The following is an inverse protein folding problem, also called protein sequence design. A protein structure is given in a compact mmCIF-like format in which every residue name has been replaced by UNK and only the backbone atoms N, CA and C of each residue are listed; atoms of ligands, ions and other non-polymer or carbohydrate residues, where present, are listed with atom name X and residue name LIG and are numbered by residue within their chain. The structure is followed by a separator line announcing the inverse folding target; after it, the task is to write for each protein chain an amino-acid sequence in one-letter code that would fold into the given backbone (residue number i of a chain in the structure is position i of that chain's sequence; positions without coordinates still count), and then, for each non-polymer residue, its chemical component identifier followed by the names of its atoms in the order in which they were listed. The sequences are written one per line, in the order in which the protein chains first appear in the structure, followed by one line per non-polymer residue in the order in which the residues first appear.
data_IF_097459077314
#
_entry.id   IF_097459077314
#
_cell.length_a   1.000
_cell.length_b   1.000
_cell.length_c   1.000
_cell.angle_alpha   90.00
_cell.angle_beta   90.00
_cell.angle_gamma   90.00
#
_symmetry.space_group_name_H-M   'P 1'
#
loop_
_entity.id
_entity.type
_entity.pdbx_description
1 polymer ?
#
# COMPACT_ATOMS: atom_id res chain seq x y z
N UNK A 1 19.84 -14.21 4.38
CA UNK A 1 18.89 -12.86 4.24
C UNK A 1 19.05 -12.19 5.66
N UNK A 2 20.04 -11.13 6.25
CA UNK A 2 20.15 -10.51 7.43
C UNK A 2 18.78 -10.40 7.84
N UNK A 3 18.86 -10.64 9.35
CA UNK A 3 17.83 -9.86 10.14
C UNK A 3 18.61 -9.35 11.28
N UNK A 4 17.88 -7.93 11.44
CA UNK A 4 17.88 -7.15 12.19
C UNK A 4 16.97 -6.82 13.36
N UNK A 5 17.25 -6.34 14.28
CA UNK A 5 16.36 -6.20 15.46
C UNK A 5 16.27 -4.69 15.85
N UNK A 6 15.37 -4.25 15.89
CA UNK A 6 15.48 -2.57 16.70
C UNK A 6 15.92 -2.64 18.09
N UNK A 7 16.23 -2.00 18.46
CA UNK A 7 16.93 -1.62 19.75
C UNK A 7 16.73 -0.10 20.34
N UNK A 8 16.56 0.57 21.24
CA UNK A 8 15.72 1.43 21.58
C UNK A 8 17.27 2.77 21.61
N UNK A 9 17.26 3.93 21.45
CA UNK A 9 18.49 4.81 21.03
C UNK A 9 18.58 5.76 22.33
N UNK A 10 19.27 5.14 23.46
CA UNK A 10 19.15 6.11 24.74
C UNK A 10 20.04 7.41 24.45
N UNK A 11 21.06 7.44 23.45
CA UNK A 11 21.93 8.34 23.51
C UNK A 11 20.72 9.43 22.41
N UNK A 12 20.49 9.11 21.36
CA UNK A 12 19.37 9.52 20.80
C UNK A 12 18.16 10.64 21.87
N UNK A 13 17.94 9.54 22.48
CA UNK A 13 16.43 10.40 23.52
C UNK A 13 17.37 11.25 24.31
N UNK A 14 18.25 10.82 24.87
CA UNK A 14 19.44 12.29 25.95
C UNK A 14 19.26 13.34 25.24
N UNK A 15 20.10 13.11 23.93
CA UNK A 15 20.50 14.56 22.79
C UNK A 15 18.73 15.76 22.73
N UNK A 16 17.94 14.53 22.47
CA UNK A 16 16.37 15.51 22.32
C UNK A 16 16.08 16.15 23.75
N UNK A 17 16.26 15.14 24.78
CA UNK A 17 15.87 15.74 25.93
C UNK A 17 16.87 16.97 26.57
N UNK A 18 17.63 17.22 26.07
CA UNK A 18 18.77 17.98 26.03
C UNK A 18 18.85 19.39 25.58
N UNK A 19 18.18 18.89 23.94
CA UNK A 19 18.13 20.25 22.84
C UNK A 19 16.99 20.92 23.04
N UNK A 20 15.41 20.30 23.58
CA UNK A 20 14.15 20.79 23.60
C UNK A 20 14.21 20.67 25.05
N UNK A 21 13.55 22.00 25.51
CA UNK A 21 12.67 21.93 26.82
C UNK A 21 11.88 21.73 26.68
N UNK A 22 10.55 21.14 26.07
CA UNK A 22 9.89 20.38 25.84
C UNK A 22 9.78 19.51 25.25
N UNK A 23 9.12 18.28 25.17
CA UNK A 23 8.69 16.94 24.26
C UNK A 23 8.82 17.85 22.54
N UNK A 24 9.57 17.77 21.75
CA UNK A 24 9.70 18.49 20.17
C UNK A 24 8.24 17.37 19.50
N UNK A 25 7.81 18.06 18.53
CA UNK A 25 6.66 17.57 17.65
C UNK A 25 6.50 17.31 16.48
N UNK A 26 6.33 16.11 16.45
CA UNK A 26 6.66 15.76 14.83
C UNK A 26 5.74 15.69 14.12
N UNK A 27 5.45 16.29 12.89
CA UNK A 27 4.69 16.39 12.03
C UNK A 27 5.31 15.02 10.65
N UNK A 28 4.64 13.97 10.43
CA UNK A 28 4.67 12.84 9.52
C UNK A 28 3.54 12.72 8.57
N UNK A 29 3.76 12.94 7.33
CA UNK A 29 3.18 12.68 6.37
C UNK A 29 3.53 11.79 4.96
N UNK A 30 2.86 10.34 5.12
CA UNK A 30 3.25 9.94 4.23
C UNK A 30 2.12 9.65 2.87
N UNK A 31 2.52 9.39 1.46
CA UNK A 31 2.01 9.59 0.30
C UNK A 31 2.37 7.84 -0.43
N UNK A 32 1.22 7.75 -1.09
CA UNK A 32 1.41 6.36 -1.79
C UNK A 32 0.48 5.58 -1.75
N UNK A 33 1.25 4.09 -1.43
CA UNK A 33 0.35 3.02 -1.22
C UNK A 33 0.07 2.31 0.59
N UNK A 34 -0.42 1.53 1.17
CA UNK A 34 -0.47 0.88 2.23
C UNK A 34 1.06 0.70 2.91
N UNK A 35 1.65 0.14 2.49
CA UNK A 35 3.35 0.13 2.32
C UNK A 35 4.10 1.33 3.23
N UNK A 36 3.70 2.74 2.24
CA UNK A 36 4.51 3.56 2.88
C UNK A 36 3.24 3.96 4.46
N UNK A 37 1.93 4.01 4.23
CA UNK A 37 1.30 4.36 5.15
C UNK A 37 2.06 3.47 7.01
N UNK A 38 2.06 1.80 6.45
CA UNK A 38 2.71 1.43 7.58
C UNK A 38 4.41 2.16 7.94
N UNK A 39 4.99 2.35 6.49
CA UNK A 39 6.35 2.47 6.91
C UNK A 39 5.95 4.06 7.83
N UNK A 40 5.21 4.79 7.44
CA UNK A 40 4.87 6.42 8.22
C UNK A 40 4.26 6.02 9.89
N UNK A 41 3.91 5.06 9.92
CA UNK A 41 3.34 4.48 11.76
C UNK A 41 4.51 3.86 12.54
N UNK A 42 5.69 3.19 11.36
CA UNK A 42 6.86 3.15 11.80
C UNK A 42 7.68 3.70 12.32
N UNK A 43 7.71 4.86 11.45
CA UNK A 43 8.44 6.20 11.68
C UNK A 43 7.76 7.23 12.87
N UNK A 44 6.72 7.62 13.10
CA UNK A 44 5.78 7.99 13.96
C UNK A 44 6.90 7.33 15.25
N UNK A 45 6.06 6.12 15.52
CA UNK A 45 6.85 4.75 16.27
C UNK A 45 8.11 5.13 16.83
N UNK A 46 9.25 5.26 16.27
CA UNK A 46 11.15 5.48 16.43
C UNK A 46 10.61 6.93 16.74
N UNK A 47 9.58 7.92 16.09
CA UNK A 47 10.34 8.95 16.69
C UNK A 47 9.76 9.64 18.10
N UNK A 48 8.56 8.81 18.62
CA UNK A 48 7.61 8.54 20.18
C UNK A 48 8.96 8.30 20.95
N UNK A 49 9.52 6.70 20.49
CA UNK A 49 10.54 6.18 21.38
C UNK A 49 11.72 7.15 21.55
N UNK A 50 12.45 7.94 21.00
CA UNK A 50 13.65 8.84 21.38
C UNK A 50 12.67 10.11 22.03
N UNK A 51 11.76 10.45 22.42
CA UNK A 51 10.80 11.40 23.10
C UNK A 51 9.97 12.22 21.96
N UNK A 52 10.09 12.23 20.85
CA UNK A 52 9.11 13.40 20.26
C UNK A 52 7.44 12.95 20.33
N UNK A 53 6.81 14.39 20.49
CA UNK A 53 5.11 13.88 20.45
C UNK A 53 5.07 13.77 18.72
N UNK A 54 3.72 13.83 18.81
CA UNK A 54 3.04 13.51 17.20
C UNK A 54 2.03 14.49 17.20
N UNK A 55 2.35 15.37 15.87
CA UNK A 55 1.02 16.63 15.61
C UNK A 55 0.89 16.23 14.37
N UNK A 56 -0.45 16.78 13.80
CA UNK A 56 -1.56 16.90 12.32
C UNK A 56 -0.88 18.06 12.05
N UNK A 57 -0.15 19.52 12.32
CA UNK A 57 -0.20 20.81 11.67
C UNK A 57 1.06 21.02 11.77
N UNK A 58 1.75 21.38 10.11
CA UNK A 58 2.93 22.00 10.12
C UNK A 58 3.57 22.20 10.87
N UNK A 59 2.73 23.48 11.41
CA UNK A 59 3.00 24.87 12.00
C UNK A 59 3.32 24.65 13.72
N UNK A 60 3.18 23.50 14.20
CA UNK A 60 3.41 23.15 15.52
C UNK A 60 4.65 22.63 15.38
N UNK A 61 5.16 21.95 14.49
CA UNK A 61 6.08 21.02 14.09
C UNK A 61 7.73 21.60 14.31
N UNK A 62 8.18 20.76 15.14
CA UNK A 62 9.76 20.74 15.00
C UNK A 62 10.76 19.40 14.30
N UNK A 63 9.95 18.86 13.79
CA UNK A 63 10.43 17.85 12.65
C UNK A 63 9.41 17.62 11.60
N UNK A 64 9.71 17.88 10.48
CA UNK A 64 8.79 17.77 9.30
C UNK A 64 9.25 16.53 8.42
N UNK A 65 8.43 14.91 8.87
CA UNK A 65 8.88 14.58 8.09
C UNK A 65 7.85 13.84 6.46
N UNK A 66 8.34 14.27 5.24
CA UNK A 66 7.24 13.71 4.38
C UNK A 66 7.79 12.13 3.66
N UNK A 67 7.22 11.05 3.96
CA UNK A 67 7.41 9.64 3.56
C UNK A 67 6.35 9.81 2.21
N UNK A 68 7.38 9.36 1.00
CA UNK A 68 7.16 9.50 -0.21
C UNK A 68 6.97 8.19 -1.18
N UNK A 69 6.10 8.50 -2.04
CA UNK A 69 6.10 7.05 -3.04
C UNK A 69 6.30 7.23 -4.46
N UNK A 70 7.47 6.47 -5.13
CA UNK A 70 7.94 6.17 -6.28
C UNK A 70 7.18 6.39 -7.82
N UNK A 71 5.85 5.07 -7.30
CA UNK A 71 4.93 4.91 -7.78
C UNK A 71 4.15 5.45 -8.63
N UNK A 72 3.56 6.78 -7.86
CA UNK A 72 3.01 7.90 -9.02
C UNK A 72 3.10 9.06 -9.04
N UNK A 73 3.20 9.62 -10.24
CA UNK A 73 4.29 11.15 -10.64
C UNK A 73 3.27 12.30 -10.04
N UNK A 74 2.40 12.03 -9.91
CA UNK A 74 1.39 13.27 -9.23
C UNK A 74 1.90 13.14 -7.45
N UNK A 75 2.02 12.14 -7.16
CA UNK A 75 2.83 11.99 -5.25
C UNK A 75 4.37 12.97 -5.88
N UNK A 76 4.63 12.51 -6.45
CA UNK A 76 6.05 13.60 -6.59
C UNK A 76 5.66 14.76 -6.93
N UNK A 77 5.34 15.55 -7.91
CA UNK A 77 4.95 17.29 -7.76
C UNK A 77 4.44 17.46 -6.67
N UNK A 78 3.51 16.63 -6.42
CA UNK A 78 2.71 17.22 -4.94
C UNK A 78 4.06 16.99 -3.39
N UNK A 79 4.99 16.42 -3.16
CA UNK A 79 5.45 16.49 -2.45
C UNK A 79 6.52 17.71 -2.86
N UNK A 80 6.85 17.96 -4.07
CA UNK A 80 7.58 18.72 -4.51
C UNK A 80 7.16 20.41 -4.31
N UNK A 81 6.14 20.19 -4.12
CA UNK A 81 5.37 21.48 -4.07
C UNK A 81 5.00 21.64 -2.53
N UNK A 82 4.79 20.39 -1.54
CA UNK A 82 4.43 20.88 -0.14
C UNK A 82 5.68 21.19 0.22
N UNK A 83 7.14 20.36 0.39
CA UNK A 83 8.15 21.18 0.45
C UNK A 83 8.82 22.35 0.39
N UNK A 84 8.91 22.89 -0.97
CA UNK A 84 8.25 24.27 -1.20
C UNK A 84 7.58 24.89 -0.51
N UNK A 85 6.78 24.70 0.05
CA UNK A 85 5.51 25.67 0.67
C UNK A 85 6.55 25.78 2.24
N UNK A 86 7.36 25.27 2.80
CA UNK A 86 8.24 24.61 3.88
C UNK A 86 9.05 25.91 3.92
N UNK A 87 9.67 26.59 2.90
CA UNK A 87 10.57 27.23 2.82
C UNK A 87 10.71 28.63 3.58
N UNK A 88 9.23 29.41 3.60
CA UNK A 88 8.93 30.27 4.71
C UNK A 88 8.83 29.99 6.20
N UNK A 89 8.37 28.67 6.44
CA UNK A 89 8.13 28.24 7.83
C UNK A 89 9.55 28.01 8.06
N UNK A 90 10.75 27.57 7.14
CA UNK A 90 12.06 27.27 7.66
C UNK A 90 12.66 28.57 8.21
N UNK A 91 12.33 29.79 7.29
CA UNK A 91 12.76 30.87 7.52
C UNK A 91 12.62 31.41 8.36
N UNK A 92 11.39 30.75 9.11
CA UNK A 92 10.72 31.91 10.68
C UNK A 92 11.02 31.02 11.75
N UNK A 93 11.25 29.84 11.42
CA UNK A 93 11.98 28.83 12.58
C UNK A 93 13.58 28.27 12.23
N UNK A 94 14.61 28.90 12.08
CA UNK A 94 15.58 27.87 11.71
C UNK A 94 15.84 26.57 12.39
N UNK A 95 15.32 26.22 13.51
CA UNK A 95 15.51 24.98 14.59
C UNK A 95 14.62 24.15 13.81
N UNK A 96 13.64 24.16 12.93
CA UNK A 96 12.33 23.28 12.42
C UNK A 96 13.76 22.69 11.33
N UNK A 97 13.32 21.08 11.71
CA UNK A 97 13.92 20.35 11.15
C UNK A 97 13.19 19.45 9.88
N UNK A 98 13.45 19.83 8.63
CA UNK A 98 12.91 19.47 7.31
C UNK A 98 13.46 18.04 6.65
N UNK A 99 12.66 17.04 6.56
CA UNK A 99 13.29 15.89 6.12
C UNK A 99 12.15 14.92 5.07
N UNK A 100 12.60 14.15 4.02
CA UNK A 100 12.20 13.58 2.70
C UNK A 100 12.36 12.16 2.78
N UNK A 101 11.92 11.51 2.68
CA UNK A 101 11.91 9.81 3.32
C UNK A 101 11.41 8.94 2.00
N UNK A 102 11.99 7.80 2.26
CA UNK A 102 10.44 6.64 1.27
C UNK A 102 11.15 6.37 -0.08
N UNK A 103 10.29 5.55 -0.98
CA UNK A 103 10.29 5.68 -2.15
C UNK A 103 11.16 6.29 -3.27
N UNK A 104 10.70 7.30 -3.00
CA UNK A 104 11.19 8.57 -4.11
C UNK A 104 12.50 9.19 -3.68
N UNK A 105 12.59 8.92 -2.47
CA UNK A 105 14.10 9.34 -1.54
C UNK A 105 15.26 8.44 -1.92
N UNK A 106 14.62 7.39 -2.35
CA UNK A 106 15.79 5.76 -2.59
C UNK A 106 16.44 6.64 -4.42
N UNK A 107 15.74 7.46 -4.92
CA UNK A 107 16.09 7.81 -6.24
C UNK A 107 17.14 8.42 -6.33
N UNK A 108 18.10 8.63 -6.52
CA UNK A 108 19.71 9.39 -6.67
C UNK A 108 19.02 11.18 -7.76
N UNK A 109 18.16 10.67 -8.45
CA UNK A 109 18.34 12.25 -9.32
C UNK A 109 17.31 13.10 -8.47
N UNK A 110 16.80 12.21 -7.62
CA UNK A 110 16.05 13.04 -7.06
C UNK A 110 16.43 13.52 -5.17
N UNK A 111 17.40 12.62 -5.12
CA UNK A 111 19.08 13.21 -4.07
C UNK A 111 18.84 14.47 -4.09
N UNK A 112 19.50 14.25 -5.38
CA UNK A 112 20.85 15.32 -6.21
C UNK A 112 19.58 16.78 -6.59
N UNK A 113 18.33 16.53 -6.85
CA UNK A 113 17.63 17.55 -6.83
C UNK A 113 16.86 18.21 -5.52
N UNK A 114 16.96 17.55 -4.72
CA UNK A 114 16.46 18.06 -3.13
C UNK A 114 17.75 18.90 -2.69
N UNK A 115 19.48 18.26 -2.79
CA UNK A 115 20.59 18.52 -2.19
C UNK A 115 20.77 20.18 -2.82
N UNK A 116 20.44 20.29 -4.48
CA UNK A 116 20.93 21.44 -5.41
C UNK A 116 19.48 22.33 -5.24
N UNK A 117 18.39 22.17 -5.07
CA UNK A 117 17.47 23.10 -5.49
C UNK A 117 16.64 23.46 -3.74
N UNK A 118 16.94 22.44 -2.86
CA UNK A 118 16.35 22.67 -1.82
C UNK A 118 17.08 22.36 -0.51
N UNK A 119 17.78 23.78 -0.57
CA UNK A 119 18.86 23.69 0.72
C UNK A 119 18.32 24.00 2.03
N UNK A 120 16.95 23.92 2.56
CA UNK A 120 16.73 24.13 3.87
C UNK A 120 15.67 22.97 4.13
N UNK A 121 16.23 21.71 3.83
CA UNK A 121 15.99 20.10 3.69
C UNK A 121 17.30 19.66 4.46
N UNK A 122 16.66 19.15 5.46
CA UNK A 122 18.00 18.48 6.86
C UNK A 122 18.03 17.35 6.35
N UNK A 123 17.36 16.31 6.44
CA UNK A 123 17.49 15.20 5.78
C UNK A 123 16.64 14.13 4.87
N UNK A 124 17.48 13.55 4.47
CA UNK A 124 16.32 12.81 3.30
C UNK A 124 17.82 11.48 3.18
N UNK A 125 16.64 10.36 3.53
CA UNK A 125 16.87 9.14 3.48
C UNK A 125 15.90 8.28 2.80
N UNK A 126 16.25 7.03 2.31
CA UNK A 126 15.55 5.90 1.69
C UNK A 126 14.66 4.96 2.57
N UNK A 127 14.25 3.83 1.86
CA UNK A 127 13.32 3.07 2.85
C UNK A 127 13.58 2.03 4.26
N UNK A 128 14.96 1.95 3.69
CA UNK A 128 15.42 1.03 4.50
C UNK A 128 16.62 1.68 5.57
N UNK A 129 16.36 3.31 5.87
CA UNK A 129 16.79 3.76 7.05
C UNK A 129 15.94 4.52 8.40
N UNK A 130 14.82 3.55 8.35
CA UNK A 130 13.91 3.98 9.41
C UNK A 130 14.45 3.68 10.52
N UNK A 131 15.29 2.52 11.19
CA UNK A 131 16.28 2.15 11.90
C UNK A 131 17.40 3.13 12.40
N UNK A 132 17.69 4.13 11.57
CA UNK A 132 18.45 4.79 11.59
C UNK A 132 18.23 6.49 12.05
N UNK A 133 17.21 6.16 11.68
CA UNK A 133 16.54 7.62 12.13
C UNK A 133 16.95 8.38 13.12
N UNK A 134 16.91 7.78 14.58
CA UNK A 134 17.52 8.37 16.18
C UNK A 134 19.08 8.94 15.67
N UNK A 135 19.83 8.19 14.80
CA UNK A 135 21.33 8.41 15.03
C UNK A 135 21.35 9.82 13.84
N UNK A 136 20.98 9.65 12.86
CA UNK A 136 20.31 11.00 11.51
C UNK A 136 19.85 12.47 12.44
N UNK A 137 19.45 12.23 13.40
CA UNK A 137 18.68 13.18 14.34
C UNK A 137 19.56 13.81 14.77
N UNK A 138 20.35 12.94 16.01
CA UNK A 138 21.50 13.40 16.35
C UNK A 138 22.65 14.11 15.67
N UNK A 139 22.88 13.23 14.83
CA UNK A 139 24.26 13.92 13.97
C UNK A 139 23.88 15.47 12.98
N UNK A 140 22.38 15.82 12.74
CA UNK A 140 21.92 16.69 12.29
C UNK A 140 22.07 17.57 13.61
N UNK A 141 21.49 17.43 14.94
CA UNK A 141 21.30 18.45 16.01
C UNK A 141 22.75 18.86 16.23
N UNK A 142 23.93 17.72 16.38
CA UNK A 142 25.47 18.00 17.18
C UNK A 142 25.94 18.58 16.33
N UNK A 143 25.91 18.50 14.97
CA UNK A 143 26.55 19.08 13.74
C UNK A 143 26.12 20.36 12.76
N UNK A 144 24.73 20.33 13.30
CA UNK A 144 24.08 21.56 12.09
C UNK A 144 24.02 21.03 10.63
N UNK A 145 24.68 20.05 10.36
CA UNK A 145 24.80 20.16 8.73
C UNK A 145 23.59 18.81 8.53
N UNK A 146 23.41 19.29 6.87
CA UNK A 146 22.01 18.01 6.43
C UNK A 146 22.78 17.11 6.26
N UNK A 147 22.05 15.99 6.26
CA UNK A 147 21.74 14.32 6.24
C UNK A 147 21.50 14.06 5.42
N UNK A 148 22.22 13.77 3.49
CA UNK A 148 21.62 13.67 2.66
C UNK A 148 22.21 11.97 2.34
N UNK A 149 21.34 10.79 2.89
CA UNK A 149 21.66 9.85 2.32
C UNK A 149 21.90 9.39 0.96
N UNK A 150 22.87 8.80 0.44
CA UNK A 150 22.83 8.01 -0.83
C UNK A 150 22.25 7.11 -0.44
N UNK A 151 21.26 6.73 -1.48
CA UNK A 151 20.66 5.51 -1.27
C UNK A 151 21.45 4.70 -1.28
N UNK A 152 21.73 3.38 -0.40
CA UNK A 152 22.39 2.39 -0.51
C UNK A 152 21.38 1.00 -0.75
N UNK A 153 21.38 0.07 -1.10
CA UNK A 153 20.63 -1.50 -0.62
C UNK A 153 20.93 -2.27 0.54
N UNK A 154 19.80 -2.49 0.93
CA UNK A 154 20.39 -2.99 2.41
C UNK A 154 19.65 -4.30 1.96
N UNK A 155 20.02 -5.92 2.33
CA UNK A 155 19.78 -6.70 2.00
C UNK A 155 19.20 -7.29 3.43
N UNK A 156 18.49 -6.53 3.74
CA UNK A 156 18.06 -6.88 5.62
C UNK A 156 16.26 -6.80 6.04
N UNK A 157 16.15 -7.46 6.76
CA UNK A 157 14.54 -7.01 7.79
C UNK A 157 15.04 -6.54 8.85
N UNK A 158 14.30 -4.99 9.11
CA UNK A 158 14.81 -4.44 10.50
C UNK A 158 13.16 -4.76 11.57
N UNK A 159 13.62 -5.88 12.14
CA UNK A 159 11.91 -6.24 13.15
C UNK A 159 11.95 -5.58 14.39
N UNK A 160 10.70 -5.48 14.95
CA UNK A 160 10.55 -4.86 16.17
C UNK A 160 11.01 -3.61 15.95
N UNK A 161 10.48 -2.57 14.98
CA UNK A 161 10.28 -1.71 14.83
C UNK A 161 9.44 -0.77 15.77
N UNK A 162 9.18 -0.12 16.94
CA UNK A 162 8.33 0.83 17.73
C UNK A 162 7.32 1.15 15.97
N UNK A 163 5.88 1.35 17.00
CA UNK A 163 4.71 1.49 15.42
C UNK A 163 3.19 2.29 15.75
N UNK A 164 3.39 3.24 15.89
CA UNK A 164 2.12 4.42 16.54
C UNK A 164 0.96 4.13 14.92
N UNK A 165 -0.32 3.29 15.17
CA UNK A 165 -0.76 3.07 14.40
C UNK A 165 -2.19 3.99 14.43
N UNK A 166 -2.15 4.13 12.64
CA UNK A 166 -3.63 5.54 12.61
C UNK A 166 -5.06 4.76 13.07
N UNK A 167 -5.29 3.36 13.37
CA UNK A 167 -6.37 2.90 13.35
C UNK A 167 -6.24 2.18 14.75
N UNK A 168 -7.47 2.32 15.54
CA UNK A 168 -7.64 1.28 16.32
C UNK A 168 -8.11 -0.14 16.32
N UNK A 169 -8.70 -0.60 14.99
CA UNK A 169 -9.17 -1.68 14.92
C UNK A 169 -8.90 -2.07 13.51
N UNK A 170 -8.04 -1.42 12.78
CA UNK A 170 -7.09 -1.77 11.53
C UNK A 170 -5.73 -1.87 11.39
N UNK A 171 -5.39 -2.97 11.23
CA UNK A 171 -3.73 -2.92 11.07
C UNK A 171 -2.78 -3.35 9.64
N UNK A 172 -1.53 -2.55 9.05
CA UNK A 172 -0.83 -3.00 8.43
C UNK A 172 -0.18 -3.95 8.74
N UNK A 173 0.25 -5.17 8.07
CA UNK A 173 1.24 -6.56 8.59
C UNK A 173 1.76 -6.67 7.27
N UNK A 174 3.05 -5.92 7.16
CA UNK A 174 4.35 -6.40 6.10
C UNK A 174 4.75 -7.85 6.47
N UNK A 175 4.64 -8.54 5.62
CA UNK A 175 5.46 -9.80 5.72
C UNK A 175 6.60 -10.30 4.59
N UNK A 176 7.25 -9.36 3.43
CA UNK A 176 7.80 -9.30 3.12
C UNK A 176 8.00 -7.69 2.41
N UNK A 177 9.51 -7.29 2.02
CA UNK A 177 9.87 -6.17 1.20
C UNK A 177 10.57 -6.41 -0.25
N UNK A 178 10.27 -5.65 -1.01
CA UNK A 178 11.16 -5.86 -2.46
C UNK A 178 10.46 -6.69 -3.35
N UNK A 179 10.77 -6.88 -4.56
CA UNK A 179 10.26 -7.55 -5.49
C UNK A 179 11.07 -7.72 -6.48
N UNK A 180 11.58 -8.96 -7.22
CA UNK A 180 12.19 -10.14 -8.39
C UNK A 180 11.57 -9.95 -9.28
N UNK A 181 9.88 -9.41 -9.71
CA UNK A 181 9.58 -9.46 -11.09
C UNK A 181 10.21 -8.66 -12.25
N UNK A 182 10.75 -7.22 -11.81
CA UNK A 182 11.37 -7.01 -12.82
C UNK A 182 10.21 -6.23 -14.02
N UNK A 183 9.06 -6.05 -13.64
CA UNK A 183 8.09 -5.63 -14.48
C UNK A 183 8.56 -4.35 -15.63
N UNK A 184 8.95 -4.66 -16.52
CA UNK A 184 9.63 -3.43 -17.58
C UNK A 184 9.17 -1.86 -17.31
N UNK A 185 7.95 -1.78 -16.71
CA UNK A 185 7.33 -0.41 -15.98
C UNK A 185 7.48 -0.13 -14.79
N UNK A 186 7.69 -0.98 -13.57
CA UNK A 186 7.91 -0.67 -12.70
C UNK A 186 9.17 -0.75 -11.75
N UNK A 187 8.97 0.52 -11.09
CA UNK A 187 10.34 1.28 -10.00
C UNK A 187 10.32 0.08 -9.45
N UNK A 188 9.31 -0.34 -8.21
CA UNK A 188 9.76 -1.42 -7.05
C UNK A 188 10.79 -1.79 -6.80
N UNK A 189 11.84 -3.49 -8.08
CA UNK A 189 12.78 -3.32 -7.55
C UNK A 189 13.75 -2.45 -7.62
N UNK A 190 13.98 -1.21 -7.79
CA UNK A 190 15.05 -0.24 -7.97
C UNK A 190 15.32 0.65 -6.84
N UNK A 191 14.23 0.67 -5.96
CA UNK A 191 13.43 1.62 -4.56
C UNK A 191 13.60 0.16 -3.38
N UNK A 192 12.73 -0.65 -3.72
CA UNK A 192 12.87 -1.72 -2.39
C UNK A 192 13.55 -3.03 -2.55
N UNK A 193 14.63 -2.86 -3.59
CA UNK A 193 15.22 -4.18 -3.61
C UNK A 193 14.51 -5.17 -3.50
N UNK A 194 15.58 -6.14 -3.77
CA UNK A 194 15.28 -7.48 -4.27
C UNK A 194 14.17 -7.91 -3.18
N UNK A 195 13.79 -9.56 -3.38
CA UNK A 195 12.64 -9.48 -2.32
C UNK A 195 13.26 -10.33 -1.30
N UNK A 196 12.59 -10.10 -0.04
CA UNK A 196 12.93 -10.33 1.20
C UNK A 196 11.48 -10.62 1.89
N UNK A 197 11.41 -12.24 2.26
CA UNK A 197 10.39 -12.62 3.28
C UNK A 197 10.92 -12.65 4.68
N UNK A 198 9.80 -11.88 5.90
CA UNK A 198 9.65 -12.35 7.06
C UNK A 198 10.03 -13.92 7.25
N UNK A 199 9.96 -14.02 8.45
CA UNK A 199 9.83 -15.67 8.96
C UNK A 199 8.53 -15.74 8.95
N UNK A 200 8.34 -17.16 8.86
CA UNK A 200 6.03 -17.17 9.26
C UNK A 200 6.72 -17.18 11.02
N UNK A 201 6.97 -17.48 11.83
CA UNK A 201 7.36 -17.11 13.05
C UNK A 201 6.77 -15.37 13.74
N UNK A 202 7.98 -14.63 12.81
CA UNK A 202 7.93 -13.11 12.90
C UNK A 202 6.61 -12.97 13.34
N UNK A 203 6.65 -12.94 11.59
CA UNK A 203 5.18 -12.48 11.18
C UNK A 203 3.57 -13.30 11.93
N UNK A 204 3.80 -14.38 12.63
CA UNK A 204 2.96 -15.23 13.08
C UNK A 204 2.52 -14.43 15.13
N UNK A 205 3.84 -14.54 15.43
CA UNK A 205 4.17 -13.28 16.59
C UNK A 205 3.26 -11.86 16.66
N UNK A 206 4.09 -10.59 15.67
CA UNK A 206 3.19 -10.00 15.41
C UNK A 206 1.73 -10.02 14.80
N UNK A 207 1.26 -11.11 14.33
CA UNK A 207 -0.24 -11.46 13.81
C UNK A 207 -0.61 -11.43 15.63
N UNK A 208 -0.74 -12.13 16.35
CA UNK A 208 -1.14 -12.96 17.73
C UNK A 208 -1.00 -11.37 18.51
N UNK A 209 -0.43 -10.43 18.57
CA UNK A 209 -0.20 -9.39 19.46
C UNK A 209 -1.33 -8.62 18.88
N UNK A 210 -1.26 -8.49 17.90
CA UNK A 210 -2.74 -7.27 16.91
C UNK A 210 -3.57 -7.94 16.79
N UNK A 211 -4.10 -9.29 17.01
CA UNK A 211 -5.29 -9.98 17.79
C UNK A 211 -5.97 -9.84 19.14
N UNK A 212 -4.99 -9.74 19.92
CA UNK A 212 -4.80 -9.76 21.49
C UNK A 212 -5.24 -8.27 21.76
N UNK A 213 -4.82 -7.39 21.04
CA UNK A 213 -4.95 -5.82 21.15
C UNK A 213 -6.71 -5.81 20.33
N UNK A 214 -6.98 -6.38 19.83
CA UNK A 214 -8.25 -6.30 19.37
C UNK A 214 -8.60 -5.75 17.86
N UNK A 215 -7.70 -5.87 17.02
CA UNK A 215 -7.28 -5.66 15.51
C UNK A 215 -8.18 -6.53 14.84
N UNK A 216 -9.55 -5.84 14.05
CA UNK A 216 -10.58 -6.56 13.54
C UNK A 216 -10.59 -6.82 12.00
N UNK A 217 -9.22 -6.14 11.12
CA UNK A 217 -8.83 -6.13 9.85
C UNK A 217 -7.23 -6.44 9.88
N UNK A 218 -6.72 -7.52 9.42
CA UNK A 218 -5.07 -6.82 9.53
C UNK A 218 -4.95 -7.35 7.77
N UNK A 219 -4.34 -6.38 7.14
CA UNK A 219 -3.94 -6.33 5.92
C UNK A 219 -2.16 -7.14 5.62
N UNK A 220 -2.39 -8.14 5.14
CA UNK A 220 -0.82 -8.52 4.83
C UNK A 220 -0.01 -7.24 3.94
N UNK A 221 0.83 -7.34 3.65
CA UNK A 221 1.44 -6.26 3.06
C UNK A 221 2.93 -7.14 2.39
N UNK A 222 3.06 -6.73 0.64
CA UNK A 222 4.24 -7.17 0.28
C UNK A 222 4.35 -6.42 -1.09
N UNK A 223 5.12 -6.54 -1.76
CA UNK A 223 5.64 -5.79 -3.25
C UNK A 223 4.67 -7.07 -4.37
N UNK A 224 4.78 -8.06 -3.98
CA UNK A 224 3.96 -9.35 -4.67
C UNK A 224 3.91 -10.52 -3.44
N UNK A 225 2.62 -10.60 -2.55
CA UNK A 225 2.78 -11.16 -1.31
C UNK A 225 2.67 -12.84 -1.97
N UNK A 226 2.31 -13.18 -3.15
CA UNK A 226 2.03 -14.41 -3.83
C UNK A 226 3.16 -15.37 -3.62
N UNK A 227 4.40 -14.43 -3.68
CA UNK A 227 6.10 -15.22 -3.64
C UNK A 227 6.40 -15.00 -2.41
N UNK A 228 6.02 -15.03 -1.32
CA UNK A 228 6.21 -15.19 0.24
C UNK A 228 6.81 -16.49 0.25
N UNK A 229 8.05 -16.38 1.30
CA UNK A 229 8.56 -17.75 1.47
C UNK A 229 9.94 -18.03 0.86
N UNK A 230 9.83 -17.42 -0.11
CA UNK A 230 11.16 -17.70 -1.45
C UNK A 230 12.69 -17.02 -0.39
N UNK A 231 13.86 -17.59 -0.73
CA UNK A 231 14.64 -17.50 0.19
C UNK A 231 14.64 -17.64 1.80
N UNK A 232 13.99 -18.27 2.14
CA UNK A 232 13.93 -18.26 3.83
C UNK A 232 14.23 -20.00 3.91
N UNK A 233 15.11 -20.59 4.88
CA UNK A 233 15.40 -21.72 5.37
C UNK A 233 14.46 -22.49 5.51
N UNK A 234 13.04 -22.31 5.82
CA UNK A 234 11.72 -22.84 6.33
C UNK A 234 11.43 -22.82 4.59
N UNK A 235 10.54 -24.24 4.45
CA UNK A 235 9.67 -24.33 3.14
C UNK A 235 8.67 -24.41 3.49
N UNK A 236 8.14 -23.18 3.23
CA UNK A 236 6.66 -22.58 3.35
C UNK A 236 5.95 -21.60 2.31
N UNK A 237 5.05 -21.41 1.74
CA UNK A 237 4.41 -20.35 0.64
C UNK A 237 3.94 -19.52 1.13
N UNK A 238 3.08 -18.42 0.81
CA UNK A 238 2.16 -18.00 1.28
C UNK A 238 0.65 -18.62 1.40
N UNK A 239 0.64 -19.44 1.21
CA UNK A 239 -0.83 -20.33 1.21
C UNK A 239 -0.54 -21.09 3.16
N UNK A 240 0.42 -21.50 2.91
CA UNK A 240 1.31 -22.09 4.36
C UNK A 240 1.32 -20.79 5.52
N UNK A 241 1.67 -20.03 5.45
CA UNK A 241 1.37 -18.81 6.23
C UNK A 241 0.12 -18.43 6.57
N UNK A 242 -0.87 -18.45 5.16
CA UNK A 242 -2.23 -18.06 6.07
C UNK A 242 -2.63 -19.05 6.35
N UNK A 243 -3.24 -20.07 6.25
CA UNK A 243 -3.74 -21.42 6.92
C UNK A 243 -2.69 -21.43 8.32
N UNK A 244 -1.29 -20.47 8.84
CA UNK A 244 -0.89 -20.73 9.39
C UNK A 244 -1.38 -19.30 11.08
N UNK A 245 -1.94 -18.88 10.33
CA UNK A 245 -2.80 -17.09 10.49
C UNK A 245 -3.42 -17.33 11.00
N UNK A 246 -4.72 -17.95 10.04
CA UNK A 246 -5.97 -18.53 11.02
C UNK A 246 -6.10 -19.43 11.57
N UNK A 247 -5.35 -20.19 11.90
CA UNK A 247 -4.77 -21.09 13.64
C UNK A 247 -5.37 -19.82 14.72
N UNK A 248 -5.28 -18.83 14.62
CA UNK A 248 -4.73 -18.00 15.90
C UNK A 248 -6.19 -17.68 16.01
N UNK A 249 -7.01 -17.88 17.15
CA UNK A 249 -8.38 -17.62 17.81
C UNK A 249 -8.50 -16.12 18.02
N UNK A 250 -9.74 -16.07 17.15
CA UNK A 250 -10.28 -14.27 17.36
C UNK A 250 -11.10 -14.07 16.54
N UNK A 251 -11.85 -12.99 16.24
CA UNK A 251 -13.08 -12.44 15.71
C UNK A 251 -12.59 -11.28 15.09
N UNK A 252 -11.22 -11.74 13.59
CA UNK A 252 -10.81 -10.92 12.70
C UNK A 252 -11.43 -11.11 11.28
N UNK A 253 -10.73 -10.44 10.50
CA UNK A 253 -10.28 -10.83 9.17
C UNK A 253 -8.94 -10.46 8.38
N UNK A 254 -8.30 -11.25 7.69
CA UNK A 254 -7.37 -11.35 6.95
C UNK A 254 -7.18 -10.47 5.51
N UNK A 255 -6.92 -9.43 4.72
CA UNK A 255 -6.97 -9.27 3.71
C UNK A 255 -5.42 -8.97 3.16
N UNK A 256 -5.04 -9.44 2.19
CA UNK A 256 -3.86 -8.75 1.25
C UNK A 256 -4.22 -8.43 0.03
N UNK A 257 -3.36 -7.70 -0.47
CA UNK A 257 -3.40 -7.21 -2.08
C UNK A 257 -1.85 -7.23 -3.03
N UNK A 258 -1.71 -6.62 -3.83
CA UNK A 258 -0.14 -6.79 -4.84
C UNK A 258 0.34 -8.32 -4.68
N UNK A 259 -0.89 -9.28 -5.18
CA UNK A 259 -0.48 -10.25 -5.52
C UNK A 259 -0.06 -10.21 -7.76
N UNK A 260 0.60 -11.38 -7.87
CA UNK A 260 0.77 -11.34 -9.07
C UNK A 260 0.43 -12.60 -9.64
N UNK A 261 -0.23 -12.56 -10.61
CA UNK A 261 -0.46 -14.08 -11.65
C UNK A 261 0.09 -15.14 -11.72
N UNK A 262 1.89 -14.75 -12.17
CA UNK A 262 2.58 -15.70 -12.34
C UNK A 262 2.89 -16.36 -10.62
N UNK A 263 2.27 -15.66 -9.62
CA UNK A 263 2.71 -16.92 -8.43
C UNK A 263 1.77 -17.02 -7.65
N UNK A 264 0.66 -16.28 -8.64
CA UNK A 264 -0.51 -17.21 -7.83
C UNK A 264 -1.14 -18.57 -7.91
N UNK A 265 -1.12 -19.48 -7.29
CA UNK A 265 -1.53 -21.08 -7.00
C UNK A 265 -3.16 -21.65 -6.69
N UNK A 266 -3.44 -22.10 -7.42
CA UNK A 266 -4.28 -23.46 -6.68
C UNK A 266 -4.47 -23.78 -5.56
N UNK A 267 -3.31 -23.84 -4.51
CA UNK A 267 -3.27 -24.31 -3.36
C UNK A 267 -3.53 -22.90 -2.49
N UNK A 268 -3.70 -21.57 -3.17
CA UNK A 268 -3.57 -20.10 -2.08
C UNK A 268 -5.21 -20.33 -2.95
N UNK A 269 -5.79 -20.61 -3.93
CA UNK A 269 -7.07 -20.40 -3.75
C UNK A 269 -7.84 -21.28 -3.07
N UNK A 270 -7.74 -22.38 -3.01
CA UNK A 270 -7.98 -23.73 -1.59
C UNK A 270 -8.13 -23.04 -0.50
N UNK A 271 -7.10 -22.19 -0.06
CA UNK A 271 -6.85 -22.17 1.16
C UNK A 271 -7.95 -21.09 1.33
N UNK A 272 -8.25 -19.47 0.37
CA UNK A 272 -8.60 -18.60 0.57
C UNK A 272 -10.19 -19.77 0.48
N UNK A 273 -10.89 -20.41 -0.04
CA UNK A 273 -11.98 -21.19 -0.07
C UNK A 273 -12.22 -21.62 1.29
N UNK A 274 -11.41 -22.34 2.13
CA UNK A 274 -11.61 -23.49 3.35
C UNK A 274 -11.38 -22.40 4.68
N UNK A 275 -10.95 -20.87 4.32
CA UNK A 275 -10.85 -20.38 5.86
C UNK A 275 -11.46 -19.28 5.92
N UNK A 276 -12.90 -18.93 6.73
CA UNK A 276 -13.58 -18.06 7.08
C UNK A 276 -12.88 -16.60 6.95
N UNK A 277 -11.61 -16.77 7.92
CA UNK A 277 -10.91 -15.24 8.51
C UNK A 277 -10.44 -14.21 7.08
N UNK A 278 -10.38 -15.48 5.84
CA UNK A 278 -9.90 -14.65 4.85
C UNK A 278 -11.24 -14.23 3.93
N UNK A 279 -10.52 -12.84 3.70
CA UNK A 279 -11.73 -12.34 2.59
C UNK A 279 -12.02 -13.14 1.36
N UNK A 280 -13.10 -12.89 0.60
CA UNK A 280 -13.29 -13.77 -0.01
C UNK A 280 -13.12 -13.24 -1.59
N UNK A 281 -12.27 -12.16 -1.32
CA UNK A 281 -11.74 -11.13 -2.47
C UNK A 281 -10.54 -11.46 -3.41
N UNK A 282 -10.41 -11.48 -4.72
CA UNK A 282 -9.26 -11.88 -5.12
C UNK A 282 -8.33 -10.51 -5.78
N UNK A 283 -7.27 -9.55 -5.26
CA UNK A 283 -7.21 -8.50 -6.24
C UNK A 283 -5.76 -9.10 -6.80
N UNK A 284 -5.91 -9.63 -8.29
CA UNK A 284 -5.10 -10.10 -9.32
C UNK A 284 -5.03 -9.30 -10.58
N UNK A 285 -3.54 -8.63 -10.20
CA UNK A 285 -3.30 -7.39 -11.70
C UNK A 285 -2.97 -8.35 -12.42
N UNK A 286 -3.79 -7.96 -13.50
CA UNK A 286 -3.43 -8.25 -14.75
C UNK A 286 -2.21 -7.40 -15.59
N UNK A 287 -2.71 -6.50 -15.72
CA UNK A 287 -2.12 -5.12 -16.22
C UNK A 287 -2.86 -5.17 -17.74
N UNK A 288 -2.99 -5.92 -18.57
CA UNK A 288 -3.58 -6.06 -19.75
C UNK A 288 -4.08 -7.29 -20.32
N UNK A 289 -4.55 -7.30 -21.23
CA UNK A 289 -5.70 -8.62 -21.54
C UNK A 289 -4.93 -9.06 -23.23
N UNK A 290 -3.40 -8.18 -23.38
CA UNK A 290 -2.82 -9.04 -24.73
C UNK A 290 -1.59 -9.49 -24.19
N UNK A 291 -1.07 -10.63 -24.77
CA UNK A 291 -0.20 -11.70 -24.49
C UNK A 291 1.21 -10.85 -25.39
N UNK A 292 0.92 -10.02 -26.16
CA UNK A 292 1.96 -9.32 -26.78
C UNK A 292 2.57 -8.45 -25.78
N UNK A 293 1.58 -7.86 -25.28
CA UNK A 293 1.93 -6.69 -24.40
C UNK A 293 2.01 -6.91 -22.98
N UNK A 294 1.50 -8.35 -22.38
CA UNK A 294 2.10 -9.07 -21.19
C UNK A 294 3.84 -8.95 -20.96
N UNK A 295 4.46 -9.66 -22.40
CA UNK A 295 5.56 -10.09 -22.40
C UNK A 295 6.04 -8.92 -22.67
N UNK A 296 5.75 -7.92 -23.39
CA UNK A 296 6.81 -6.72 -23.22
C UNK A 296 7.11 -5.71 -22.10
N UNK A 297 5.80 -6.28 -21.17
CA UNK A 297 5.71 -5.90 -19.49
C UNK A 297 6.51 -6.81 -18.51
N UNK A 298 6.98 -7.68 -19.23
CA UNK A 298 7.77 -8.82 -18.64
C UNK A 298 7.14 -9.49 -17.21
N UNK A 299 5.85 -9.88 -18.19
CA UNK A 299 4.78 -10.42 -16.96
C UNK A 299 5.00 -12.02 -16.64
N UNK A 300 5.56 -12.73 -17.53
CA UNK A 300 5.56 -14.13 -17.25
C UNK A 300 4.37 -15.14 -17.25
N UNK A 301 3.11 -14.85 -17.84
CA UNK A 301 2.04 -15.77 -18.00
C UNK A 301 1.16 -15.18 -19.14
N UNK A 302 0.61 -15.92 -19.67
CA UNK A 302 -0.46 -15.53 -20.79
C UNK A 302 -2.16 -15.11 -20.04
N UNK A 303 -3.12 -14.49 -21.00
CA UNK A 303 -4.04 -14.60 -20.92
C UNK A 303 -4.59 -15.56 -20.35
N UNK A 304 -4.74 -16.87 -21.47
CA UNK A 304 -5.28 -17.82 -20.89
C UNK A 304 -5.10 -18.81 -19.59
N UNK A 305 -3.80 -18.31 -19.16
CA UNK A 305 -2.82 -18.73 -17.71
C UNK A 305 -3.87 -18.09 -16.43
N UNK A 306 -4.05 -16.63 -16.98
CA UNK A 306 -4.87 -15.58 -15.97
C UNK A 306 -5.95 -16.34 -15.58
N UNK A 307 -7.03 -16.79 -17.12
CA UNK A 307 -8.05 -16.62 -17.07
C UNK A 307 -8.68 -18.47 -16.25
N UNK A 308 -7.67 -19.02 -16.21
CA UNK A 308 -7.49 -20.55 -15.93
C UNK A 308 -7.67 -20.39 -14.01
N UNK A 309 -6.55 -19.29 -13.59
CA UNK A 309 -6.39 -19.09 -11.83
C UNK A 309 -8.39 -18.66 -11.59
N UNK A 310 -8.97 -17.98 -12.82
CA UNK A 310 -9.94 -16.77 -12.50
C UNK A 310 -11.29 -17.77 -12.09
N UNK A 311 -10.96 -19.14 -13.35
CA UNK A 311 -12.04 -19.99 -13.57
C UNK A 311 -12.09 -20.62 -12.42
N UNK A 312 -11.25 -21.21 -11.51
CA UNK A 312 -10.66 -22.40 -11.09
C UNK A 312 -11.17 -21.42 -9.33
N UNK A 313 -10.84 -20.33 -9.45
CA UNK A 313 -11.43 -19.49 -7.82
C UNK A 313 -13.13 -19.10 -8.06
N UNK A 314 -13.43 -19.09 -8.98
CA UNK A 314 -14.75 -18.47 -9.31
C UNK A 314 -15.53 -20.39 -9.02
N UNK A 315 -15.02 -21.24 -9.36
CA UNK A 315 -15.41 -22.87 -8.96
C UNK A 315 -15.34 -23.35 -7.65
N UNK A 316 -14.36 -22.58 -7.37
CA UNK A 316 -13.76 -22.87 -5.75
C UNK A 316 -14.61 -22.06 -4.74
N UNK A 317 -14.73 -20.61 -5.41
CA UNK A 317 -15.53 -19.74 -3.89
C UNK A 317 -16.48 -19.52 -4.68
N UNK A 318 -17.70 -19.82 -3.76
CA UNK A 318 -18.57 -19.13 -4.04
C UNK A 318 -18.75 -18.12 -3.79
N UNK A 319 -19.09 -17.04 -5.04
CA UNK A 319 -19.58 -15.38 -4.52
C UNK A 319 -18.19 -14.44 -4.67
N UNK A 320 -17.03 -15.60 -5.01
CA UNK A 320 -15.66 -14.79 -5.06
C UNK A 320 -15.82 -13.49 -6.03
N UNK A 321 -14.91 -12.63 -5.71
CA UNK A 321 -15.00 -11.11 -6.62
C UNK A 321 -13.50 -10.98 -6.88
N UNK A 322 -13.71 -10.08 -7.87
CA UNK A 322 -12.19 -10.12 -8.56
C UNK A 322 -12.46 -8.24 -8.45
N UNK A 323 -10.90 -8.02 -8.44
CA UNK A 323 -10.06 -6.89 -8.58
C UNK A 323 -8.76 -6.73 -9.11
N UNK A 324 -8.60 -5.80 -9.77
CA UNK A 324 -7.18 -5.74 -10.81
C UNK A 324 -6.82 -4.32 -11.03
N UNK A 325 -5.87 -4.53 -11.97
CA UNK A 325 -4.82 -3.06 -12.23
C UNK A 325 -4.45 -3.38 -14.09
N UNK A 326 -5.02 -2.12 -14.12
CA UNK A 326 -4.62 -2.01 -15.71
C UNK A 326 -3.87 -0.53 -15.84
N UNK A 327 -3.07 -0.92 -16.95
CA UNK A 327 -2.66 0.21 -17.63
C UNK A 327 -3.01 0.62 -19.23
N UNK A 328 -3.07 1.44 -19.21
CA UNK A 328 -3.73 1.89 -20.60
C UNK A 328 -2.41 2.86 -20.95
N UNK A 329 -2.25 2.31 -22.51
CA UNK A 329 -0.99 3.06 -23.72
C UNK A 329 0.01 2.81 -22.75
N UNK A 330 0.42 1.50 -22.65
CA UNK A 330 2.01 1.34 -22.47
C UNK A 330 2.60 1.28 -24.17
N UNK A 331 3.76 1.70 -24.09
CA UNK A 331 4.68 1.75 -25.12
C UNK A 331 4.57 0.54 -26.11
N UNK A 332 4.10 0.99 -26.61
CA UNK A 332 3.74 0.16 -28.24
C UNK A 332 2.11 -0.31 -28.77
N UNK A 333 1.25 0.04 -27.32
CA UNK A 333 0.08 -0.94 -27.35
C UNK A 333 -1.13 -0.74 -28.60
N UNK A 334 -1.16 -1.35 -29.12
CA UNK A 334 -2.21 -0.82 -30.35
C UNK A 334 -3.87 -0.80 -30.25
N UNK A 335 -4.30 -0.67 -30.87
CA UNK A 335 -6.02 -0.41 -30.80
C UNK A 335 -6.57 -1.84 -30.37
N UNK A 336 -5.94 -3.22 -31.35
CA UNK A 336 -6.22 -4.28 -31.01
C UNK A 336 -5.92 -5.35 -29.48
N UNK A 337 -4.39 -4.42 -29.05
CA UNK A 337 -4.70 -4.88 -27.97
C UNK A 337 -5.14 -4.25 -26.63
N UNK A 338 -5.51 -3.20 -27.09
CA UNK A 338 -6.30 -2.38 -26.03
C UNK A 338 -7.76 -3.39 -25.80
N UNK A 339 -8.58 -3.53 -27.45
CA UNK A 339 -9.38 -3.84 -27.51
C UNK A 339 -9.67 -5.73 -26.68
N UNK A 340 -8.17 -6.38 -26.78
CA UNK A 340 -8.05 -7.60 -26.00
C UNK A 340 -8.57 -7.02 -24.39
N UNK A 341 -7.72 -6.16 -23.78
CA UNK A 341 -7.82 -5.94 -22.68
C UNK A 341 -9.59 -5.34 -22.53
N UNK A 342 -9.99 -5.04 -22.89
CA UNK A 342 -11.81 -4.58 -22.45
C UNK A 342 -12.40 -6.37 -23.11
N UNK A 343 -12.23 -6.66 -24.17
CA UNK A 343 -12.78 -8.25 -23.91
C UNK A 343 -12.58 -9.13 -22.76
N UNK A 344 -11.20 -8.91 -22.16
CA UNK A 344 -10.74 -9.96 -20.95
C UNK A 344 -11.93 -9.10 -19.51
N UNK A 345 -12.03 -7.82 -19.48
CA UNK A 345 -12.63 -6.94 -18.34
C UNK A 345 -14.03 -7.47 -18.86
N UNK A 346 -14.82 -7.94 -19.98
CA UNK A 346 -16.24 -8.42 -19.89
C UNK A 346 -16.04 -9.66 -19.47
N UNK A 347 -15.09 -10.70 -19.71
CA UNK A 347 -15.30 -11.99 -19.55
C UNK A 347 -14.61 -12.47 -17.79
N UNK A 348 -13.84 -11.73 -17.23
CA UNK A 348 -13.53 -11.59 -15.86
C UNK A 348 -15.21 -10.75 -14.63
N UNK A 349 -15.58 -10.20 -15.51
CA UNK A 349 -16.53 -8.86 -14.49
C UNK A 349 -15.89 -8.73 -13.62
N UNK A 350 -14.74 -7.77 -13.17
CA UNK A 350 -14.44 -7.47 -12.35
C UNK A 350 -15.43 -6.49 -11.56
N UNK A 351 -15.34 -6.52 -9.98
CA UNK A 351 -16.04 -5.78 -9.05
C UNK A 351 -15.63 -4.63 -9.26
N UNK A 352 -14.10 -4.13 -9.39
CA UNK A 352 -13.26 -2.69 -9.16
C UNK A 352 -11.75 -3.21 -10.14
N UNK A 353 -11.81 -2.13 -10.57
CA UNK A 353 -10.19 -1.80 -11.49
C UNK A 353 -9.82 -0.42 -10.94
N UNK A 354 -8.46 -0.51 -10.82
CA UNK A 354 -7.64 0.34 -10.52
C UNK A 354 -6.59 0.46 -12.11
N UNK A 355 -7.27 1.82 -12.53
CA UNK A 355 -6.56 1.94 -13.91
C UNK A 355 -5.50 3.38 -13.57
N UNK A 356 -4.78 3.09 -14.99
CA UNK A 356 -3.45 4.03 -14.79
C UNK A 356 -3.09 4.18 -16.39
N UNK A 357 -3.25 5.38 -17.01
CA UNK A 357 -2.50 5.64 -18.12
C UNK A 357 -0.75 5.58 -17.62
N UNK A 358 -0.56 4.72 -19.24
CA UNK A 358 1.28 4.79 -18.71
C UNK A 358 1.83 5.59 -17.98
N UNK A 359 2.65 6.01 -17.23
CA UNK A 359 3.87 7.38 -16.95
C UNK A 359 5.05 6.72 -17.08
N UNK A 360 6.20 7.33 -17.52
CA UNK A 360 7.39 6.77 -17.85
C UNK A 360 7.72 7.40 -16.07
N UNK A 361 8.51 6.37 -15.69
CA UNK A 361 9.66 6.29 -14.71
C UNK A 361 11.21 6.24 -15.01
N UNK A 362 11.83 6.91 -14.76
CA UNK A 362 13.17 7.27 -14.65
C UNK A 362 13.94 5.94 -14.07
N UNK A 363 14.65 5.38 -14.81
CA UNK A 363 15.37 4.26 -14.65
C UNK A 363 14.40 2.52 -15.36
N UNK A 364 13.36 2.99 -15.11
CA UNK A 364 12.66 1.48 -15.74
C UNK A 364 12.97 1.27 -17.07
N UNK A 365 12.90 0.02 -17.93
CA UNK A 365 13.15 -0.37 -19.03
C UNK A 365 12.21 -0.16 -20.04
N UNK A 366 11.10 0.19 -19.94
CA UNK A 366 9.71 0.70 -20.45
C UNK A 366 9.88 2.19 -21.01
N UNK A 367 10.63 2.68 -19.89
CA UNK A 367 11.00 4.94 -20.22
C UNK A 367 11.73 4.65 -21.03
N UNK A 368 12.60 3.92 -21.63
CA UNK A 368 13.43 3.92 -22.74
C UNK A 368 12.67 3.61 -24.09
N UNK A 369 11.76 2.48 -23.91
CA UNK A 369 10.76 2.74 -25.06
C UNK A 369 10.04 3.58 -25.77
N UNK A 370 9.85 3.71 -27.60
CA UNK A 370 9.42 4.54 -27.94
C UNK A 370 7.58 4.35 -27.80
N UNK A 371 7.40 5.70 -27.23
CA UNK A 371 5.70 5.61 -27.06
C UNK A 371 5.21 6.90 -28.31
N UNK A 372 4.32 6.15 -29.09
CA UNK A 372 4.10 6.79 -30.51
C UNK A 372 2.39 7.59 -29.81
N UNK A 373 2.09 6.76 -29.11
CA UNK A 373 0.51 7.35 -28.78
C UNK A 373 0.50 8.62 -27.87
N UNK A 374 0.01 9.31 -28.31
CA UNK A 374 -0.50 10.77 -27.74
C UNK A 374 -1.41 11.06 -26.49
N UNK A 375 -1.15 11.75 -25.80
CA UNK A 375 -1.92 11.67 -24.04
C UNK A 375 -3.26 11.59 -24.51
N UNK A 376 -3.70 12.40 -25.43
CA UNK A 376 -5.10 13.03 -25.94
C UNK A 376 -5.85 11.24 -26.31
N UNK A 377 -5.16 10.04 -26.95
CA UNK A 377 -5.26 8.79 -27.26
C UNK A 377 -5.18 7.84 -26.20
N UNK A 378 -4.59 7.90 -25.24
CA UNK A 378 -4.56 7.26 -23.69
C UNK A 378 -5.64 7.63 -23.24
N UNK A 379 -6.08 8.83 -22.90
CA UNK A 379 -7.59 9.32 -22.48
C UNK A 379 -8.69 8.65 -23.05
N UNK A 380 -8.55 8.72 -24.57
CA UNK A 380 -10.06 8.45 -24.65
C UNK A 380 -10.23 6.72 -25.04
N UNK A 381 -8.81 5.97 -24.84
CA UNK A 381 -9.05 4.43 -24.46
C UNK A 381 -9.27 4.40 -22.66
N UNK A 382 -9.02 5.20 -21.73
CA UNK A 382 -8.84 5.16 -20.56
C UNK A 382 -10.61 5.71 -20.48
N UNK A 383 -11.26 6.24 -21.34
CA UNK A 383 -12.48 6.75 -20.91
C UNK A 383 -13.60 5.72 -21.36
N UNK A 384 -12.78 4.49 -22.48
CA UNK A 384 -13.68 3.30 -23.27
C UNK A 384 -13.42 2.67 -22.03
N UNK A 385 -12.98 2.25 -20.91
CA UNK A 385 -11.98 1.37 -20.66
C UNK A 385 -13.25 1.57 -19.25
N UNK A 386 -13.15 2.76 -18.56
CA UNK A 386 -14.06 3.27 -17.71
C UNK A 386 -15.37 3.15 -17.85
N UNK A 387 -16.40 3.44 -19.02
CA UNK A 387 -17.24 3.40 -19.23
C UNK A 387 -17.99 2.06 -19.58
N UNK A 388 -16.84 0.84 -20.14
CA UNK A 388 -16.87 -0.63 -19.41
C UNK A 388 -17.32 -1.29 -18.25
N UNK A 389 -16.12 -0.81 -17.39
CA UNK A 389 -16.30 -1.19 -16.36
C UNK A 389 -17.39 -0.75 -15.27
N UNK A 390 -18.09 0.58 -15.61
CA UNK A 390 -19.09 1.04 -15.01
C UNK A 390 -20.64 0.15 -15.52
N UNK A 391 -20.43 -0.24 -16.97
CA UNK A 391 -21.45 -0.91 -17.01
C UNK A 391 -21.98 -2.38 -16.64
N UNK A 392 -20.18 -2.91 -16.13
CA UNK A 392 -20.23 -4.18 -15.42
C UNK A 392 -20.42 -4.27 -14.18
N UNK A 393 -19.60 -3.21 -12.89
CA UNK A 393 -19.58 -3.41 -11.84
C UNK A 393 -20.73 -2.78 -11.64
N UNK A 394 -21.46 -1.50 -11.87
CA UNK A 394 -22.81 -1.43 -11.18
C UNK A 394 -23.64 -2.10 -11.19
N UNK A 395 -24.55 -2.94 -12.41
CA UNK A 395 -25.03 -4.07 -12.35
C UNK A 395 -25.07 -4.71 -10.62
N UNK A 396 -24.03 -5.67 -11.31
CA UNK A 396 -23.25 -6.45 -10.23
C UNK A 396 -23.69 -5.82 -8.55
N UNK A 397 -22.94 -4.48 -8.45
CA UNK A 397 -23.33 -3.73 -7.11
C UNK A 397 -24.80 -3.85 -6.73
N UNK A 398 -25.60 -3.10 -7.46
CA UNK A 398 -26.91 -3.54 -7.60
C UNK A 398 -28.13 -4.51 -7.29
N UNK A 399 -27.19 -5.58 -8.05
CA UNK A 399 -27.97 -6.95 -7.69
C UNK A 399 -27.69 -7.17 -6.08
N UNK A 400 -26.74 -6.59 -5.68
CA UNK A 400 -26.76 -7.21 -4.14
C UNK A 400 -27.94 -6.85 -2.91
N UNK A 401 -28.79 -6.02 -3.73
CA UNK A 401 -29.73 -5.40 -2.42
C UNK A 401 -30.54 -6.71 -2.45
N UNK A 402 -30.94 -6.41 -1.11
CA UNK A 402 -31.89 -7.62 -0.28
C UNK A 402 -31.03 -8.58 0.35
N UNK A 403 -29.49 -8.88 0.20
CA UNK A 403 -28.49 -9.27 1.38
C UNK A 403 -28.47 -9.08 2.48
N UNK A 404 -27.99 -9.61 3.12
CA UNK A 404 -27.96 -9.24 4.95
C UNK A 404 -25.89 -9.48 4.68
N UNK A 405 -25.36 -8.51 4.97
CA UNK A 405 -24.09 -8.55 4.98
C UNK A 405 -23.29 -8.58 6.06
N UNK A 406 -21.83 -8.80 6.66
CA UNK A 406 -20.93 -8.52 7.87
C UNK A 406 -20.43 -7.30 6.95
N UNK A 407 -20.04 -6.27 8.19
CA UNK A 407 -19.23 -5.06 7.55
C UNK A 407 -17.95 -4.49 8.73
N UNK A 408 -17.36 -4.19 8.62
CA UNK A 408 -16.37 -3.39 9.54
C UNK A 408 -16.90 -2.35 9.35
N UNK A 409 -17.43 -1.47 10.84
CA UNK A 409 -17.98 -0.39 10.37
C UNK A 409 -16.51 0.53 10.77
N UNK A 410 -15.80 1.79 9.69
CA UNK A 410 -14.80 2.15 9.68
C UNK A 410 -14.90 3.86 10.20
N UNK A 411 -15.66 4.51 9.74
CA UNK A 411 -16.04 5.77 9.69
C UNK A 411 -17.57 6.30 10.18
N UNK A 412 -17.95 7.36 10.01
CA UNK A 412 -18.62 8.72 9.58
C UNK A 412 -18.54 8.23 8.07
N UNK A 413 -20.19 8.66 7.73
CA UNK A 413 -20.79 8.50 6.29
C UNK A 413 -20.98 9.80 5.81
N UNK A 414 -20.84 9.89 4.55
CA UNK A 414 -20.55 11.04 3.68
C UNK A 414 -22.47 12.26 4.25
N UNK A 415 -23.86 11.38 4.39
CA UNK A 415 -24.92 11.95 5.04
C UNK A 415 -25.16 11.64 6.48
N UNK A 416 -25.28 13.11 6.99
CA UNK A 416 -25.58 13.07 8.62
C UNK A 416 -26.03 11.95 9.37
N UNK A 417 -25.79 11.32 10.93
CA UNK A 417 -26.10 10.35 10.57
C UNK A 417 -25.92 8.75 10.72
N UNK A 418 -25.28 8.80 9.73
CA UNK A 418 -24.81 7.35 8.91
C UNK A 418 -23.19 7.15 8.91
N UNK A 419 -23.12 5.90 9.14
CA UNK A 419 -21.83 5.34 9.02
C UNK A 419 -21.54 4.13 7.85
N UNK A 420 -20.16 4.56 7.26
CA UNK A 420 -19.61 3.71 6.47
C UNK A 420 -19.23 2.38 6.92
N UNK A 421 -19.42 0.84 6.48
CA UNK A 421 -18.58 -0.08 6.56
C UNK A 421 -18.58 -1.05 5.45
N UNK A 422 -17.18 -1.71 5.56
CA UNK A 422 -16.13 -2.10 4.41
C UNK A 422 -17.02 -3.69 4.46
N UNK A 423 -17.12 -4.37 3.43
CA UNK A 423 -17.20 -5.43 3.23
C UNK A 423 -16.03 -6.43 2.92
N UNK A 424 -16.23 -7.39 3.02
CA UNK A 424 -15.44 -8.60 2.55
C UNK A 424 -14.38 -8.15 1.00
N UNK A 425 -15.76 -8.04 0.23
CA UNK A 425 -15.23 -7.72 -1.23
C UNK A 425 -14.33 -6.35 -1.25
N UNK A 426 -14.09 -5.38 -0.27
CA UNK A 426 -13.95 -3.86 -0.01
C UNK A 426 -14.95 -3.13 -0.68
N UNK A 427 -16.55 -3.18 -0.93
CA UNK A 427 -17.34 -2.60 -1.28
C UNK A 427 -17.76 -1.91 0.48
N UNK A 428 -18.05 -0.29 -0.03
CA UNK A 428 -18.29 0.09 0.95
C UNK A 428 -19.87 0.45 1.03
N UNK A 429 -21.01 0.20 2.05
CA UNK A 429 -22.07 0.81 2.26
C UNK A 429 -22.08 1.66 3.34
N UNK A 430 -23.08 2.75 3.15
CA UNK A 430 -23.60 3.76 4.04
C UNK A 430 -25.01 3.60 4.85
N UNK A 431 -25.21 3.80 6.13
CA UNK A 431 -26.10 2.85 6.70
C UNK A 431 -26.51 3.84 7.79
N UNK A 432 -27.75 3.85 8.28
CA UNK A 432 -28.25 4.53 9.63
C UNK A 432 -27.66 4.24 10.69
N UNK A 433 -26.19 4.44 12.08
CA UNK A 433 -26.37 4.02 13.19
C UNK A 433 -25.42 5.35 13.34
N UNK A 434 -25.34 4.82 15.04
CA UNK A 434 -24.35 5.21 16.02
C UNK A 434 -22.97 5.23 15.77
N UNK A 435 -22.31 6.37 15.85
CA UNK A 435 -20.97 6.15 15.42
C UNK A 435 -20.31 5.45 17.34
N UNK A 436 -20.42 4.95 18.45
CA UNK A 436 -20.49 3.49 18.55
C UNK A 436 -19.90 2.10 18.50
N UNK A 437 -20.45 2.10 17.05
CA UNK A 437 -20.14 1.42 16.35
C UNK A 437 -18.51 1.47 15.29
N UNK A 438 -18.05 2.72 15.27
CA UNK A 438 -16.81 2.40 14.89
C UNK A 438 -15.89 1.22 15.57
N UNK A 439 -14.88 0.76 14.42
CA UNK A 439 -14.44 -0.27 14.82
C UNK A 439 -15.16 -1.81 15.39
N UNK A 440 -16.54 -1.84 14.88
CA UNK A 440 -16.85 -3.00 15.29
C UNK A 440 -17.48 -3.65 14.13
N UNK A 441 -17.95 -4.96 13.84
CA UNK A 441 -18.60 -5.68 12.94
C UNK A 441 -19.75 -5.45 13.70
N UNK A 442 -21.26 -5.04 11.91
CA UNK A 442 -21.99 -5.07 12.33
C UNK A 442 -22.73 -5.97 10.92
N UNK A 443 -24.30 -6.33 11.08
CA UNK A 443 -24.81 -6.80 10.05
C UNK A 443 -25.79 -5.84 9.63
N UNK A 444 -25.51 -5.39 7.96
CA UNK A 444 -26.34 -4.87 7.29
C UNK A 444 -27.51 -5.68 5.87
N UNK A 445 -28.30 -5.17 6.00
CA UNK A 445 -29.25 -5.51 4.99
C UNK A 445 -29.21 -4.67 3.89
N UNK A 446 -28.44 -4.44 2.40
CA UNK A 446 -28.67 -3.94 1.51
C UNK A 446 -29.70 -3.31 1.00
N UNK A 447 -30.37 -2.16 0.70
CA UNK A 447 -31.68 -1.74 0.28
C UNK A 447 -31.20 -1.46 -0.97
N UNK A 448 -30.48 -1.05 -1.75
CA UNK A 448 -29.93 -0.52 -2.87
C UNK A 448 -28.34 -0.08 -3.23
N UNK A 449 -28.20 0.84 -4.02
CA UNK A 449 -26.91 1.45 -4.53
C UNK A 449 -27.15 2.83 -5.41
N UNK A 450 -26.00 3.57 -4.85
CA UNK A 450 -25.72 4.53 -5.93
C UNK A 450 -24.00 5.03 -6.56
N UNK A 451 -24.35 4.34 -7.91
CA UNK A 451 -23.36 3.93 -8.57
C UNK A 451 -22.16 2.84 -7.50
N UNK A 452 -20.71 3.06 -7.17
CA UNK A 452 -20.25 1.98 -6.59
C UNK A 452 -20.27 2.03 -5.06
N UNK A 453 -21.42 2.84 -4.63
CA UNK A 453 -21.47 2.88 -2.76
C UNK A 453 -23.22 2.37 -2.85
N UNK A 454 -22.98 1.47 -1.62
CA UNK A 454 -24.03 0.44 -1.63
C UNK A 454 -25.06 1.46 -0.33
N UNK A 455 -26.18 0.78 -0.43
CA UNK A 455 -27.24 1.67 0.71
C UNK A 455 -27.31 0.21 1.74
N UNK A 456 -27.86 0.27 2.89
CA UNK A 456 -28.38 -0.39 3.64
C UNK A 456 -29.07 0.10 5.36
N UNK A 457 -29.24 -0.58 5.89
CA UNK A 457 -29.52 -0.54 6.99
C UNK A 457 -29.25 -1.41 8.05
N UNK A 458 -29.09 -1.44 9.51
CA UNK A 458 -28.92 -2.22 10.61
C UNK A 458 -29.86 -3.40 10.21
N UNK A 459 -29.09 -4.62 10.26
CA UNK A 459 -30.31 -6.23 10.24
C UNK A 459 -30.19 -5.91 12.05
N UNK A 460 -31.40 -6.80 12.15
CA UNK A 460 -31.78 -7.02 13.55
C UNK A 460 -31.04 -8.39 13.89
#
# INVERSE_FOLDING_TARGET
MEKLTYTHNADAAAVIAQTYDTPPLAYVRSYGCQQNVNDGEKIRGVLMDIGFGVCDSVEQADLILFNTCAVREHAEQRVFGNVGALKKLKEKNPRLIIGVCGCMAQQKHIVDKLRASYPYVDLVFGVDGIDRLPAMLVERLHRGKRYLETPVERNAVVEELPIRRDSGFRAWLPIMYGCDNFCTYCIVPYVRGRERSRTSADVLAEFKTLVEQGYKEITLLGQNVNSYGKGLEEKTDFADLLNLLCTVPGDYQIRFMTSHPKDASRKLIDTIAAQDHLCKHIHLPVQSGSDRILKEMNRHYTVAQYMDLVNYAKEKIPGVTFSSDIIVGFPGETEEDFQATLDLIQQVKYMQLFTFIYSKRTGTIAAKLPDPATHAEKAARMDRLLKLQDSIAFPMIAAMAGQTVKVLVEAAGRTPGTLNGRLDNNLVVEFPAEESLIGQYANVRLTGSRAALLVGELAE
#
